data_IF_053832038867
#
_entry.id   IF_053832038867
#
_cell.length_a   1.000
_cell.length_b   1.000
_cell.length_c   1.000
_cell.angle_alpha   90.00
_cell.angle_beta   90.00
_cell.angle_gamma   90.00
#
_symmetry.space_group_name_H-M   'P 1'
#
loop_
_entity.id
_entity.type
_entity.pdbx_description
1 polymer ?
#
# COMPACT_ATOMS: atom_id res chain seq x y z
N UNK A 1 56.85 12.01 -12.43
CA UNK A 1 55.64 12.69 -12.05
C UNK A 1 54.33 12.48 -12.44
N UNK A 2 53.80 11.31 -11.73
CA UNK A 2 52.51 11.14 -11.97
C UNK A 2 51.39 11.80 -10.51
N UNK A 3 50.82 12.96 -11.21
CA UNK A 3 49.73 13.01 -10.06
C UNK A 3 48.48 12.29 -10.00
N UNK A 4 48.10 11.94 -9.08
CA UNK A 4 46.66 10.91 -8.71
C UNK A 4 45.87 11.80 -7.93
N UNK A 5 44.69 11.95 -9.24
CA UNK A 5 43.34 12.85 -8.45
C UNK A 5 42.77 11.96 -7.31
N UNK A 6 42.62 12.56 -6.13
CA UNK A 6 41.76 11.90 -5.37
C UNK A 6 40.48 11.96 -5.76
N UNK A 7 39.21 11.62 -6.16
CA UNK A 7 37.79 12.21 -6.32
C UNK A 7 36.95 11.95 -5.12
N UNK A 8 36.96 12.67 -3.88
CA UNK A 8 36.24 12.61 -2.68
C UNK A 8 34.67 12.73 -3.29
N UNK A 9 33.94 11.15 -3.31
CA UNK A 9 32.72 11.61 -3.15
C UNK A 9 32.10 12.13 -2.08
N UNK A 10 31.50 12.86 -1.79
CA UNK A 10 30.48 13.50 -1.12
C UNK A 10 29.41 13.28 -0.72
N UNK A 11 29.33 12.13 0.12
CA UNK A 11 28.52 11.46 0.76
C UNK A 11 26.77 12.41 1.05
N UNK A 12 26.37 13.08 0.92
CA UNK A 12 24.79 13.54 1.41
C UNK A 12 24.52 12.44 2.22
N UNK A 13 24.59 12.86 3.44
CA UNK A 13 23.81 12.39 4.47
C UNK A 13 22.66 13.00 4.12
N UNK A 14 21.52 12.57 4.11
CA UNK A 14 19.93 12.33 4.57
C UNK A 14 19.74 12.36 6.06
N UNK A 15 20.36 13.11 6.82
CA UNK A 15 19.92 12.67 8.28
C UNK A 15 18.37 12.94 8.62
N UNK A 16 17.92 12.09 8.55
CA UNK A 16 16.40 11.55 9.23
C UNK A 16 16.92 12.10 10.42
N UNK A 17 16.28 13.61 10.91
CA UNK A 17 15.89 14.11 12.23
C UNK A 17 14.44 13.53 12.80
N UNK A 18 14.47 12.26 13.49
CA UNK A 18 13.50 11.69 14.15
C UNK A 18 13.30 12.67 15.31
N UNK A 19 12.37 13.74 14.51
CA UNK A 19 11.51 14.27 15.87
C UNK A 19 10.68 13.77 16.72
N UNK A 20 11.43 13.53 17.86
CA UNK A 20 10.86 12.59 18.77
C UNK A 20 9.59 13.83 19.66
N UNK A 21 8.25 13.72 18.92
CA UNK A 21 6.83 14.46 19.43
C UNK A 21 6.82 14.09 20.53
N UNK A 22 6.80 14.65 21.96
CA UNK A 22 6.54 14.13 23.44
C UNK A 22 4.53 13.72 22.79
N UNK A 23 4.56 12.69 22.65
CA UNK A 23 2.84 12.11 22.55
C UNK A 23 2.12 12.48 24.07
N UNK A 24 2.61 12.88 25.32
CA UNK A 24 2.14 12.63 26.52
C UNK A 24 1.34 13.73 27.05
N UNK A 25 0.61 14.48 25.83
CA UNK A 25 0.28 15.99 26.40
C UNK A 25 -1.20 16.08 25.06
N UNK A 26 -1.58 14.62 24.18
CA UNK A 26 -2.81 14.40 24.09
C UNK A 26 -3.66 14.06 25.02
N UNK A 27 -4.54 14.80 25.44
CA UNK A 27 -5.78 14.38 26.07
C UNK A 27 -6.87 13.59 24.74
N UNK A 28 -7.43 12.32 25.58
CA UNK A 28 -8.45 12.02 24.52
C UNK A 28 -9.52 12.95 24.72
N UNK A 29 -9.80 13.53 25.34
CA UNK A 29 -11.29 14.36 24.78
C UNK A 29 -11.13 15.61 24.19
N UNK A 30 -10.87 16.07 23.05
CA UNK A 30 -10.69 16.96 22.33
C UNK A 30 -10.57 16.75 20.87
N UNK A 31 -11.24 15.58 20.56
CA UNK A 31 -11.68 15.33 19.33
C UNK A 31 -12.92 15.08 19.01
N UNK A 32 -13.87 16.09 18.82
CA UNK A 32 -15.32 16.25 18.45
C UNK A 32 -15.42 15.07 17.51
N UNK A 33 -16.28 13.63 18.11
CA UNK A 33 -16.95 12.64 17.32
C UNK A 33 -18.73 13.42 16.29
N UNK A 34 -18.56 14.49 16.46
CA UNK A 34 -19.64 15.08 15.81
C UNK A 34 -19.41 15.01 14.20
N UNK A 35 -18.37 14.39 13.19
CA UNK A 35 -18.64 14.62 12.25
C UNK A 35 -19.40 13.17 11.35
N UNK A 36 -19.53 11.89 12.21
CA UNK A 36 -20.87 10.75 11.61
C UNK A 36 -21.56 11.52 11.28
N UNK A 37 -22.83 12.81 11.61
CA UNK A 37 -24.33 12.98 11.65
C UNK A 37 -24.46 14.20 10.43
N UNK A 38 -23.45 14.86 10.41
CA UNK A 38 -23.95 15.79 9.12
C UNK A 38 -23.65 15.85 8.17
N UNK A 39 -23.50 14.56 7.23
CA UNK A 39 -23.49 14.45 6.29
C UNK A 39 -24.92 13.83 5.34
N UNK A 40 -25.57 13.34 6.27
CA UNK A 40 -27.00 12.98 5.74
C UNK A 40 -27.80 14.15 5.23
N UNK A 41 -27.65 14.62 3.98
CA UNK A 41 -28.62 15.94 3.68
C UNK A 41 -28.17 17.05 2.79
N UNK A 42 -26.98 17.20 3.11
CA UNK A 42 -26.50 18.64 2.40
C UNK A 42 -25.27 18.55 1.63
N UNK A 43 -25.12 17.70 0.41
CA UNK A 43 -24.10 17.82 -0.75
C UNK A 43 -23.70 16.97 -1.67
N UNK A 44 -25.11 16.58 -1.87
CA UNK A 44 -24.72 15.33 -3.92
C UNK A 44 -23.36 16.00 -4.30
N UNK A 45 -23.78 17.20 -4.57
CA UNK A 45 -22.69 18.29 -5.13
C UNK A 45 -21.48 17.79 -5.05
N UNK A 46 -20.52 17.54 -3.96
CA UNK A 46 -19.09 17.18 -3.74
C UNK A 46 -18.85 16.00 -3.64
N UNK A 47 -19.95 15.23 -3.18
CA UNK A 47 -19.44 13.59 -2.78
C UNK A 47 -19.67 12.31 -3.46
N UNK A 48 -20.84 12.60 -4.41
CA UNK A 48 -20.82 12.04 -5.07
C UNK A 48 -22.23 10.71 -4.82
N UNK A 49 -22.42 9.87 -5.23
CA UNK A 49 -23.05 8.69 -5.23
C UNK A 49 -22.48 7.46 -4.15
N UNK A 50 -23.17 6.85 -3.21
CA UNK A 50 -22.96 5.80 -2.91
C UNK A 50 -22.52 4.51 -4.23
N UNK A 51 -21.62 3.83 -4.05
CA UNK A 51 -21.36 2.79 -5.05
C UNK A 51 -22.36 1.90 -5.12
N UNK A 52 -22.97 1.35 -4.08
CA UNK A 52 -24.51 0.41 -4.32
C UNK A 52 -24.89 0.22 -2.96
N UNK A 53 -26.27 1.41 -3.53
CA UNK A 53 -27.46 1.53 -2.57
C UNK A 53 -27.58 1.13 -1.02
N UNK A 54 -26.33 2.41 -0.58
CA UNK A 54 -25.78 2.69 0.49
C UNK A 54 -25.20 1.76 1.26
N UNK A 55 -24.79 0.28 0.63
CA UNK A 55 -24.31 -0.91 1.42
C UNK A 55 -22.66 -0.58 1.80
N UNK A 56 -22.58 -1.14 3.02
CA UNK A 56 -20.86 -1.19 2.98
C UNK A 56 -20.22 -2.03 2.74
N UNK A 57 -19.04 -1.44 2.30
CA UNK A 57 -17.50 -2.45 1.82
C UNK A 57 -16.71 -2.49 2.71
N UNK A 58 -16.24 -3.89 2.90
CA UNK A 58 -15.28 -4.61 4.03
C UNK A 58 -13.85 -3.95 3.70
N UNK A 59 -13.29 -3.43 4.31
CA UNK A 59 -12.03 -2.42 4.44
C UNK A 59 -10.85 -3.16 4.65
N UNK A 60 -9.77 -3.62 4.03
CA UNK A 60 -8.93 -4.37 4.07
C UNK A 60 -7.31 -3.16 3.86
N UNK A 61 -6.57 -3.82 3.89
CA UNK A 61 -5.38 -3.38 4.12
C UNK A 61 -4.28 -3.89 3.09
N UNK A 62 -3.29 -3.31 1.99
CA UNK A 62 -2.24 -3.97 1.31
C UNK A 62 -1.34 -3.23 1.67
N UNK A 63 0.35 -3.87 1.79
CA UNK A 63 1.48 -2.99 1.52
C UNK A 63 2.16 -3.53 0.69
N UNK A 64 3.13 -2.45 -0.04
CA UNK A 64 4.64 -3.15 -0.41
C UNK A 64 5.46 -4.09 0.65
N UNK A 65 5.43 -5.09 0.06
CA UNK A 65 6.32 -6.10 1.18
C UNK A 65 7.66 -6.18 0.54
N UNK A 66 8.50 -6.06 2.04
CA UNK A 66 9.71 -5.32 2.07
C UNK A 66 10.93 -6.38 2.59
N UNK A 67 11.79 -6.57 1.38
CA UNK A 67 12.35 -8.02 1.61
C UNK A 67 13.49 -8.19 2.74
N UNK A 68 13.61 -6.79 3.62
CA UNK A 68 14.47 -6.44 4.93
C UNK A 68 13.44 -6.61 6.51
N UNK A 69 12.29 -6.93 6.17
CA UNK A 69 11.19 -7.22 7.41
C UNK A 69 11.53 -8.58 7.37
N UNK A 70 12.19 -9.61 6.81
CA UNK A 70 11.91 -10.78 6.61
C UNK A 70 13.26 -11.46 6.76
N UNK A 71 14.16 -10.50 7.20
CA UNK A 71 15.53 -11.09 7.96
C UNK A 71 15.01 -11.58 9.18
N UNK A 72 15.63 -13.07 9.36
CA UNK A 72 15.52 -13.85 10.55
C UNK A 72 16.46 -13.39 11.70
N UNK A 73 17.15 -12.46 11.57
CA UNK A 73 18.68 -11.57 12.35
C UNK A 73 17.95 -10.61 13.21
N UNK A 74 16.63 -9.95 12.46
CA UNK A 74 16.60 -8.72 12.78
C UNK A 74 14.98 -8.60 13.89
N UNK A 75 14.60 -8.20 15.13
CA UNK A 75 13.09 -8.24 15.45
C UNK A 75 12.30 -7.46 14.59
N UNK A 76 11.51 -7.82 13.60
CA UNK A 76 10.61 -6.85 12.43
C UNK A 76 9.14 -6.84 12.73
N UNK A 77 8.58 -5.79 12.70
CA UNK A 77 7.40 -5.91 13.32
C UNK A 77 6.08 -6.97 12.28
N UNK A 78 6.64 -6.73 11.21
CA UNK A 78 5.71 -7.72 10.44
C UNK A 78 5.44 -8.96 10.97
N UNK A 79 4.42 -9.42 10.81
CA UNK A 79 3.75 -10.48 11.65
C UNK A 79 3.96 -11.90 10.86
N UNK A 80 5.19 -12.82 11.89
CA UNK A 80 5.42 -14.13 11.46
C UNK A 80 4.20 -14.88 11.36
N UNK A 81 3.00 -14.32 11.26
CA UNK A 81 2.01 -15.72 11.12
C UNK A 81 1.22 -15.38 9.73
N UNK A 82 0.26 -16.06 10.06
CA UNK A 82 -1.06 -16.01 9.14
C UNK A 82 -0.48 -16.91 7.55
N UNK A 83 -0.81 -16.66 6.44
CA UNK A 83 -0.57 -17.05 5.39
C UNK A 83 0.71 -17.81 5.17
N UNK A 84 1.84 -16.53 5.13
CA UNK A 84 2.97 -16.85 5.53
C UNK A 84 3.81 -17.23 6.34
N UNK A 85 3.21 -17.65 7.42
CA UNK A 85 3.92 -18.00 8.72
C UNK A 85 4.18 -19.27 8.35
N UNK A 86 6.19 -19.59 7.76
CA UNK A 86 6.73 -20.63 7.49
C UNK A 86 7.86 -20.54 8.42
N UNK A 87 8.86 -21.45 7.90
CA UNK A 87 9.91 -21.54 9.05
C UNK A 87 10.71 -20.56 8.73
N UNK A 88 11.44 -20.10 9.86
CA UNK A 88 13.27 -19.55 9.52
C UNK A 88 13.84 -19.91 8.79
N UNK A 89 14.54 -18.97 8.24
CA UNK A 89 16.05 -20.00 7.38
C UNK A 89 15.94 -20.66 5.99
N UNK A 90 14.26 -20.53 5.33
CA UNK A 90 14.13 -21.37 4.35
C UNK A 90 14.37 -19.76 3.31
N UNK A 91 15.37 -20.25 1.87
CA UNK A 91 15.28 -19.30 1.06
C UNK A 91 15.06 -19.89 -0.21
N UNK A 92 14.46 -19.54 -0.96
CA UNK A 92 13.68 -19.76 -2.64
C UNK A 92 14.30 -18.66 -3.23
N UNK A 93 14.56 -19.47 -4.64
CA UNK A 93 14.80 -18.42 -6.03
C UNK A 93 13.69 -17.65 -6.85
N UNK A 94 13.52 -17.04 -7.09
CA UNK A 94 12.70 -15.77 -8.38
C UNK A 94 13.52 -16.06 -9.27
N UNK A 95 12.41 -16.17 -9.95
CA UNK A 95 12.58 -16.38 -11.72
C UNK A 95 11.49 -15.53 -12.09
N UNK A 96 11.99 -14.75 -13.50
CA UNK A 96 10.84 -13.87 -14.60
C UNK A 96 10.17 -15.18 -15.20
N UNK A 97 8.95 -14.92 -15.76
CA UNK A 97 8.16 -15.80 -16.59
C UNK A 97 9.02 -16.08 -17.64
N UNK A 98 10.43 -15.88 -18.41
CA UNK A 98 10.96 -16.58 -19.20
C UNK A 98 12.05 -17.11 -18.75
N UNK A 99 12.16 -16.87 -17.19
CA UNK A 99 12.97 -18.30 -16.80
C UNK A 99 14.56 -17.41 -16.68
N UNK A 100 15.03 -16.37 -16.34
CA UNK A 100 15.87 -15.78 -15.95
C UNK A 100 15.77 -15.50 -14.41
N UNK A 101 17.17 -16.13 -13.95
CA UNK A 101 17.51 -15.69 -12.30
C UNK A 101 16.96 -14.40 -12.01
N UNK A 102 16.28 -14.22 -11.04
CA UNK A 102 15.83 -13.12 -10.54
C UNK A 102 16.87 -12.51 -9.04
N UNK A 103 16.82 -13.64 -8.32
CA UNK A 103 17.67 -13.81 -6.80
C UNK A 103 17.23 -14.47 -5.96
N UNK A 104 18.09 -14.91 -5.27
CA UNK A 104 17.66 -15.61 -3.82
C UNK A 104 17.33 -14.61 -2.78
N UNK A 105 16.15 -15.06 -2.10
CA UNK A 105 14.69 -14.42 -1.08
C UNK A 105 14.87 -15.29 0.27
N UNK A 106 14.38 -14.96 1.30
CA UNK A 106 13.89 -15.18 2.30
C UNK A 106 11.98 -16.12 1.78
N UNK A 107 11.59 -17.16 2.07
CA UNK A 107 10.59 -17.67 1.50
C UNK A 107 9.59 -17.08 2.00
N UNK A 108 9.67 -16.67 3.16
CA UNK A 108 8.41 -15.70 3.76
C UNK A 108 8.47 -14.06 2.88
N UNK A 109 9.19 -13.91 2.42
CA UNK A 109 9.44 -12.62 1.70
C UNK A 109 8.89 -13.27 0.06
N UNK A 110 9.29 -14.19 -0.50
CA UNK A 110 8.63 -14.53 -1.85
C UNK A 110 7.01 -14.82 -1.36
N UNK A 111 6.40 -15.02 -0.44
CA UNK A 111 5.11 -15.81 0.17
C UNK A 111 4.43 -14.68 0.06
N UNK A 112 4.85 -13.58 1.17
CA UNK A 112 4.61 -11.97 1.14
C UNK A 112 4.32 -11.43 0.01
N UNK A 113 5.50 -11.64 -0.69
CA UNK A 113 5.32 -10.54 -2.38
C UNK A 113 4.31 -11.52 -3.28
N UNK A 114 3.92 -12.78 -2.65
CA UNK A 114 2.69 -13.19 -4.01
C UNK A 114 1.67 -12.62 -2.96
N UNK A 115 1.67 -12.89 -1.91
CA UNK A 115 0.14 -12.14 -1.81
C UNK A 115 0.02 -10.81 -1.81
N UNK A 116 0.72 -9.69 -1.43
CA UNK A 116 0.64 -8.28 -1.73
C UNK A 116 0.79 -7.85 -3.22
N UNK A 117 1.22 -8.58 -3.83
CA UNK A 117 1.20 -8.48 -5.22
C UNK A 117 2.60 -7.63 -5.61
N UNK A 118 3.38 -6.13 -5.04
CA UNK A 118 4.51 -5.81 -5.31
C UNK A 118 5.40 -6.08 -3.85
N UNK A 119 6.95 -6.26 -4.20
CA UNK A 119 7.97 -6.04 -3.26
C UNK A 119 8.77 -4.87 -3.66
N UNK A 120 9.64 -4.19 -2.29
CA UNK A 120 11.16 -3.90 -2.94
C UNK A 120 12.37 -4.94 -2.29
N UNK A 121 13.30 -5.33 -2.97
CA UNK A 121 14.33 -6.13 -2.36
C UNK A 121 15.21 -5.11 -1.58
N UNK A 122 16.18 -6.06 -1.39
CA UNK A 122 17.39 -5.09 -0.42
C UNK A 122 18.59 -4.61 -1.16
N UNK A 123 18.46 -5.21 -2.62
CA UNK A 123 19.17 -3.75 -3.19
C UNK A 123 18.42 -2.75 -4.27
N UNK A 124 17.28 -1.96 -3.83
CA UNK A 124 16.51 -1.12 -4.56
C UNK A 124 15.79 -1.90 -5.13
N UNK A 125 15.52 -2.93 -6.36
CA UNK A 125 14.94 -3.51 -7.04
C UNK A 125 13.41 -3.70 -6.40
N UNK A 126 12.80 -2.93 -7.23
CA UNK A 126 11.24 -3.23 -7.22
C UNK A 126 10.60 -4.00 -7.92
N UNK A 127 9.89 -4.89 -7.56
CA UNK A 127 9.38 -6.22 -8.54
C UNK A 127 7.67 -6.49 -8.27
N UNK A 128 6.91 -7.46 -9.18
CA UNK A 128 5.71 -7.47 -9.05
C UNK A 128 5.45 -8.76 -9.44
N UNK A 129 4.55 -9.51 -8.81
CA UNK A 129 4.05 -10.67 -9.06
C UNK A 129 3.66 -10.82 -10.33
N UNK A 130 3.92 -11.59 -11.17
CA UNK A 130 3.20 -11.87 -12.70
C UNK A 130 2.46 -13.32 -12.56
N UNK A 131 2.63 -13.94 -12.30
CA UNK A 131 1.85 -15.10 -11.82
C UNK A 131 2.45 -16.18 -11.65
N UNK A 132 1.61 -17.67 -11.91
CA UNK A 132 2.42 -18.70 -11.35
C UNK A 132 3.31 -19.21 -12.68
N UNK A 133 4.64 -19.89 -12.67
CA UNK A 133 5.47 -20.76 -13.68
C UNK A 133 6.01 -21.70 -13.13
N UNK A 134 6.71 -22.32 -13.85
CA UNK A 134 7.64 -23.96 -13.73
C UNK A 134 8.87 -23.69 -13.13
N UNK A 135 9.47 -22.04 -12.84
CA UNK A 135 10.74 -21.94 -11.88
C UNK A 135 10.60 -21.89 -10.55
N UNK A 136 11.87 -21.91 -9.83
CA UNK A 136 12.17 -21.85 -9.01
C UNK A 136 10.97 -21.90 -7.48
N UNK A 137 10.44 -20.92 -6.76
CA UNK A 137 9.64 -20.96 -6.52
C UNK A 137 7.79 -21.28 -6.77
N UNK A 138 8.10 -21.59 -8.33
CA UNK A 138 6.21 -22.02 -8.72
C UNK A 138 5.73 -20.70 -9.06
N UNK A 139 6.24 -19.57 -8.85
CA UNK A 139 5.76 -18.37 -9.09
C UNK A 139 6.80 -17.10 -9.75
N UNK A 140 6.23 -16.71 -10.91
CA UNK A 140 7.24 -15.31 -11.44
C UNK A 140 7.31 -13.70 -10.85
N UNK A 141 8.25 -13.30 -10.97
CA UNK A 141 8.20 -11.96 -11.01
C UNK A 141 8.89 -10.74 -12.19
N UNK A 142 8.55 -9.98 -12.38
CA UNK A 142 9.59 -8.89 -13.10
C UNK A 142 9.77 -8.05 -12.25
N UNK A 143 10.90 -7.08 -12.73
CA UNK A 143 11.13 -5.90 -12.23
C UNK A 143 10.91 -4.71 -12.65
N UNK A 144 10.59 -3.87 -12.08
CA UNK A 144 9.40 -2.62 -12.93
C UNK A 144 10.85 -1.39 -12.65
N UNK A 145 10.55 -0.58 -13.67
CA UNK A 145 11.54 0.54 -13.40
C UNK A 145 10.64 1.70 -12.41
N UNK A 146 11.63 1.80 -11.27
CA UNK A 146 11.27 2.43 -9.71
C UNK A 146 11.13 4.15 -10.19
N UNK A 147 11.25 4.49 -11.52
CA UNK A 147 10.77 5.76 -11.90
C UNK A 147 9.32 5.90 -12.46
N UNK A 148 8.88 4.86 -13.20
CA UNK A 148 7.56 4.66 -13.01
C UNK A 148 6.68 4.35 -12.36
N UNK A 149 7.33 3.30 -11.36
CA UNK A 149 6.59 1.92 -10.42
C UNK A 149 7.43 1.71 -9.08
N UNK A 150 7.37 3.37 -8.44
CA UNK A 150 8.20 3.28 -7.11
C UNK A 150 8.05 2.51 -6.04
N UNK A 151 6.25 2.26 -5.96
CA UNK A 151 5.52 1.56 -5.25
C UNK A 151 5.00 0.20 -5.39
N UNK A 152 5.46 -0.27 -6.78
CA UNK A 152 4.84 -1.42 -7.59
C UNK A 152 3.90 -0.85 -8.54
N UNK A 153 3.21 -1.88 -9.28
CA UNK A 153 2.17 -1.80 -10.47
C UNK A 153 0.89 -2.50 -9.93
N UNK A 154 -0.38 -1.79 -10.18
CA UNK A 154 -1.14 -2.28 -9.76
C UNK A 154 -2.12 -2.84 -11.10
N UNK A 155 -3.33 -2.93 -11.62
CA UNK A 155 -3.94 -3.46 -12.48
C UNK A 155 -3.72 -2.27 -13.98
N UNK A 156 -4.01 -2.39 -14.80
CA UNK A 156 -3.88 -1.69 -16.00
C UNK A 156 -2.37 -0.80 -16.04
N UNK A 157 -1.71 -1.38 -16.14
CA UNK A 157 -0.52 -0.74 -15.22
C UNK A 157 -0.34 0.88 -15.10
N UNK A 158 -1.23 0.83 -14.25
CA UNK A 158 -1.27 1.82 -13.13
C UNK A 158 -0.10 1.96 -11.75
N UNK A 159 0.92 2.60 -11.51
CA UNK A 159 1.29 3.01 -10.48
C UNK A 159 0.34 2.97 -9.28
N UNK A 160 1.14 2.21 -8.20
CA UNK A 160 0.24 2.35 -6.64
C UNK A 160 0.74 3.59 -6.43
N UNK A 161 -0.16 4.49 -6.25
CA UNK A 161 0.00 5.61 -5.36
C UNK A 161 -0.59 5.56 -3.83
N UNK A 162 0.91 5.84 -2.55
CA UNK A 162 0.99 6.08 -1.54
C UNK A 162 -0.80 6.74 -0.76
N UNK A 163 -1.62 6.07 -0.42
CA UNK A 163 -2.78 6.32 0.38
C UNK A 163 -3.82 6.97 -0.82
N UNK A 164 -3.58 6.63 -1.81
CA UNK A 164 -4.44 6.91 -2.96
C UNK A 164 -4.91 5.61 -3.82
N UNK A 165 -4.37 4.81 -3.96
CA UNK A 165 -4.53 3.45 -4.66
C UNK A 165 -5.73 2.38 -3.94
N UNK A 166 -6.59 1.89 -4.45
CA UNK A 166 -7.24 0.86 -3.75
C UNK A 166 -7.88 -0.20 -4.62
N UNK A 167 -7.46 -1.33 -4.01
CA UNK A 167 -7.82 -2.74 -5.25
C UNK A 167 -8.97 -3.07 -4.62
N UNK A 168 -9.78 -3.58 -6.09
CA UNK A 168 -11.59 -3.65 -5.45
C UNK A 168 -11.85 -4.94 -6.57
N UNK A 169 -12.81 -4.91 -7.00
CA UNK A 169 -13.33 -6.31 -7.55
C UNK A 169 -13.58 -5.18 -9.19
N UNK A 170 -13.12 -5.68 -10.16
CA UNK A 170 -13.52 -4.80 -11.67
C UNK A 170 -14.65 -4.87 -12.47
N UNK A 171 -15.26 -5.48 -11.61
CA UNK A 171 -17.12 -5.88 -12.10
C UNK A 171 -17.95 -5.05 -11.91
N UNK A 172 -17.36 -4.63 -10.36
CA UNK A 172 -18.40 -3.22 -9.70
C UNK A 172 -17.72 -2.24 -9.49
N UNK A 173 -16.24 -1.60 -9.73
CA UNK A 173 -15.38 -0.41 -9.96
C UNK A 173 -14.49 -0.50 -10.86
N UNK A 174 -14.76 -0.10 -12.08
CA UNK A 174 -13.72 0.15 -13.29
C UNK A 174 -12.56 0.46 -12.95
N UNK A 175 -11.52 -0.17 -13.20
CA UNK A 175 -9.93 0.08 -13.11
C UNK A 175 -9.69 1.78 -13.36
N UNK A 176 -9.36 2.50 -12.80
CA UNK A 176 -9.24 4.29 -12.58
C UNK A 176 -9.95 4.78 -12.26
N UNK A 177 -11.12 4.31 -11.69
CA UNK A 177 -12.33 5.26 -11.32
C UNK A 177 -12.13 5.96 -10.01
N UNK A 178 -12.11 7.39 -9.86
CA UNK A 178 -11.95 7.94 -8.51
C UNK A 178 -13.29 7.81 -7.55
N UNK A 179 -12.84 7.86 -6.17
CA UNK A 179 -13.69 7.13 -5.55
C UNK A 179 -13.55 8.21 -4.28
N UNK A 180 -14.82 8.47 -3.95
CA UNK A 180 -14.31 9.10 -2.10
C UNK A 180 -14.97 8.18 -0.71
N UNK A 181 -14.11 8.23 -0.01
CA UNK A 181 -14.78 7.28 1.32
C UNK A 181 -14.45 7.97 2.54
N UNK A 182 -15.73 8.87 2.70
CA UNK A 182 -16.50 9.23 3.89
C UNK A 182 -15.20 9.27 5.19
N UNK A 183 -15.43 7.96 5.47
CA UNK A 183 -14.53 7.31 6.64
C UNK A 183 -12.98 7.45 6.55
N UNK A 184 -12.36 7.86 5.39
CA UNK A 184 -11.16 8.75 5.13
C UNK A 184 -10.74 10.25 5.19
N UNK A 185 -11.92 10.61 5.39
CA UNK A 185 -12.06 12.52 5.08
C UNK A 185 -11.59 12.37 6.35
N UNK A 186 -10.84 13.40 6.55
CA UNK A 186 -10.22 13.82 7.82
C UNK A 186 -9.03 12.98 8.63
N UNK A 187 -8.36 11.62 7.41
CA UNK A 187 -7.47 10.85 8.46
C UNK A 187 -6.31 11.58 8.70
N UNK A 188 -5.73 11.28 9.53
CA UNK A 188 -4.36 11.32 10.13
C UNK A 188 -3.61 10.57 9.52
N UNK A 189 -2.78 11.18 8.42
CA UNK A 189 -1.61 10.11 7.79
C UNK A 189 0.04 10.07 8.70
N UNK A 190 0.53 8.66 8.20
CA UNK A 190 1.81 8.45 9.04
C UNK A 190 2.94 9.49 8.82
N UNK A 191 3.14 10.49 7.93
CA UNK A 191 3.63 11.56 7.32
C UNK A 191 3.12 12.92 8.41
N UNK A 192 1.84 13.23 9.09
CA UNK A 192 0.97 13.68 9.67
C UNK A 192 0.47 14.60 8.62
N UNK A 193 0.02 14.68 7.00
CA UNK A 193 -0.74 14.74 6.16
C UNK A 193 -2.07 14.56 6.47
N UNK A 194 -2.76 15.14 6.31
CA UNK A 194 -4.61 14.64 6.33
C UNK A 194 -5.16 14.30 4.82
N UNK A 195 -5.82 13.10 5.30
CA UNK A 195 -6.10 12.49 3.84
C UNK A 195 -7.85 13.15 3.37
N UNK A 196 -7.89 13.39 2.37
CA UNK A 196 -9.02 14.04 1.59
C UNK A 196 -10.71 13.49 1.44
N UNK A 197 -10.16 11.77 1.86
CA UNK A 197 -11.38 10.89 1.60
C UNK A 197 -11.21 10.42 0.18
N UNK A 198 -10.02 11.03 -0.96
CA UNK A 198 -10.00 10.77 -2.49
C UNK A 198 -9.24 9.43 -2.59
N UNK A 199 -9.57 8.39 -3.33
CA UNK A 199 -8.77 7.21 -3.56
C UNK A 199 -9.06 6.99 -5.37
N UNK A 200 -8.45 5.96 -5.51
CA UNK A 200 -8.46 5.46 -6.82
C UNK A 200 -8.88 3.95 -7.11
N UNK A 201 -9.21 3.69 -7.65
CA UNK A 201 -8.99 1.93 -8.40
C UNK A 201 -8.36 1.74 -9.32
N UNK A 202 -7.04 1.35 -8.82
CA UNK A 202 -5.85 1.32 -9.39
C UNK A 202 -5.69 -0.54 -9.45
N UNK A 203 -6.00 -1.23 -8.22
CA UNK A 203 -5.76 -2.41 -8.23
C UNK A 203 -6.63 -3.59 -8.63
N UNK A 204 -6.25 -4.58 -8.02
CA UNK A 204 -7.16 -6.36 -8.47
C UNK A 204 -6.49 -7.58 -7.58
N UNK A 205 -7.41 -7.90 -6.82
CA UNK A 205 -6.35 -9.15 -5.99
C UNK A 205 -7.33 -10.39 -6.26
N UNK A 206 -7.30 -11.39 -6.54
CA UNK A 206 -7.88 -12.94 -6.45
C UNK A 206 -8.32 -12.83 -4.93
N UNK A 207 -8.29 -12.27 -3.98
CA UNK A 207 -9.20 -12.44 -2.52
C UNK A 207 -10.27 -11.16 -3.05
N UNK A 208 -9.80 -10.16 -3.94
CA UNK A 208 -10.73 -8.57 -3.54
C UNK A 208 -12.13 -9.06 -4.69
N UNK A 209 -13.10 -9.48 -3.88
CA UNK A 209 -14.53 -9.92 -5.19
C UNK A 209 -15.30 -9.33 -4.17
N UNK A 210 -16.75 -9.09 -4.61
CA UNK A 210 -17.77 -8.16 -4.41
C UNK A 210 -17.32 -6.93 -3.72
N UNK A 211 -18.07 -6.77 -2.46
CA UNK A 211 -18.02 -5.69 -1.59
C UNK A 211 -16.48 -5.47 -0.71
N UNK A 212 -15.33 -5.96 -1.14
CA UNK A 212 -14.00 -5.83 -0.61
C UNK A 212 -13.77 -4.54 -1.54
N UNK A 213 -12.61 -4.25 0.06
CA UNK A 213 -11.55 -2.79 -1.05
C UNK A 213 -10.63 -3.02 -0.46
N UNK A 214 -9.44 -3.53 -0.49
CA UNK A 214 -8.16 -3.17 -0.19
C UNK A 214 -7.27 -1.87 -0.28
N UNK A 215 -6.85 -0.92 0.99
CA UNK A 215 -6.57 0.14 0.95
C UNK A 215 -4.66 -0.20 1.00
N UNK A 216 -3.93 0.62 -0.03
CA UNK A 216 -2.70 0.65 -0.36
C UNK A 216 -1.94 1.68 0.51
N UNK A 217 -1.36 1.18 1.49
CA UNK A 217 -0.72 1.96 2.78
C UNK A 217 0.75 1.58 3.19
N UNK A 218 1.34 1.63 1.76
CA UNK A 218 2.98 1.50 1.16
C UNK A 218 4.05 0.63 2.75
N UNK A 219 3.18 0.14 3.65
CA UNK A 219 3.94 -0.27 4.85
C UNK A 219 3.45 -1.01 5.57
N UNK A 220 3.66 -1.64 6.53
CA UNK A 220 3.25 -2.62 7.56
C UNK A 220 3.52 -1.67 8.87
N UNK A 221 4.39 -0.82 9.11
CA UNK A 221 3.87 -0.17 9.99
C UNK A 221 3.29 1.12 9.74
N UNK A 222 2.74 1.39 8.27
CA UNK A 222 1.80 2.53 8.08
C UNK A 222 0.33 1.96 8.41
N UNK A 223 0.25 0.54 8.37
CA UNK A 223 -1.30 -0.15 8.41
C UNK A 223 -1.21 -0.23 9.99
N UNK A 224 0.01 -0.57 10.36
CA UNK A 224 -0.39 -0.79 12.42
C UNK A 224 -1.17 0.85 12.77
N UNK A 225 -0.28 1.98 12.11
CA UNK A 225 -0.58 3.46 12.20
C UNK A 225 -1.99 3.44 11.77
N UNK A 226 -2.56 3.67 11.10
CA UNK A 226 -3.63 3.59 10.46
C UNK A 226 -4.74 3.36 11.08
N UNK A 227 -4.47 1.84 11.26
CA UNK A 227 -5.54 0.70 12.10
C UNK A 227 -6.05 1.55 13.93
N UNK A 228 -5.12 2.18 14.38
CA UNK A 228 -5.25 3.02 15.33
C UNK A 228 -6.07 3.92 14.83
N UNK A 229 -5.60 4.74 14.11
CA UNK A 229 -6.42 5.98 13.87
C UNK A 229 -8.10 5.63 13.32
N UNK A 230 -7.82 4.61 12.78
CA UNK A 230 -9.56 4.62 12.18
C UNK A 230 -10.57 3.47 13.29
N UNK A 231 -9.52 3.25 14.27
CA UNK A 231 -10.68 3.15 15.62
C UNK A 231 -11.26 1.46 15.05
N UNK A 232 -10.74 0.66 14.57
CA UNK A 232 -11.53 -0.48 14.05
C UNK A 232 -12.62 -0.30 13.33
N UNK A 233 -12.61 0.67 12.25
CA UNK A 233 -13.18 0.97 11.24
C UNK A 233 -13.10 -0.13 10.00
N UNK A 234 -14.15 -1.04 10.17
CA UNK A 234 -13.75 -2.41 9.10
C UNK A 234 -14.79 -2.27 7.80
N UNK A 235 -15.59 -1.36 7.99
CA UNK A 235 -16.59 -1.29 7.36
C UNK A 235 -16.74 0.27 6.53
N UNK A 236 -16.42 0.21 4.79
CA UNK A 236 -16.74 1.60 4.33
C UNK A 236 -17.39 2.13 3.66
N UNK A 237 -18.64 3.19 3.01
CA UNK A 237 -19.21 3.27 2.50
C UNK A 237 -18.49 4.65 1.53
N UNK A 238 -18.07 3.78 0.05
CA UNK A 238 -17.30 4.28 -1.02
C UNK A 238 -18.36 4.80 -2.10
N UNK A 239 -17.92 6.51 -1.84
CA UNK A 239 -18.82 7.05 -3.19
C UNK A 239 -18.10 7.06 -4.61
N UNK A 240 -18.99 7.18 -6.02
CA UNK A 240 -18.19 7.20 -7.18
C UNK A 240 -18.95 8.43 -7.88
N UNK A 241 -18.22 8.88 -8.90
CA UNK A 241 -19.08 10.62 -9.45
C UNK A 241 -19.00 11.38 -8.53
N UNK A 242 -17.43 11.50 -7.50
CA UNK A 242 -17.05 12.67 -6.22
C UNK A 242 -16.34 13.72 -7.26
N UNK A 243 -17.04 14.62 -7.38
CA UNK A 243 -16.31 15.95 -8.18
C UNK A 243 -15.33 16.53 -7.50
N UNK A 244 -14.99 16.24 -6.17
CA UNK A 244 -13.88 16.69 -5.35
C UNK A 244 -12.36 15.47 -5.78
N UNK A 245 -12.60 14.59 -6.10
CA UNK A 245 -11.97 12.89 -6.36
C UNK A 245 -11.57 13.23 -8.06
N UNK A 246 -11.96 13.88 -8.57
CA UNK A 246 -11.49 13.70 -10.04
C UNK A 246 -10.30 14.15 -10.38
N UNK A 247 -9.27 14.92 -9.57
CA UNK A 247 -8.58 15.05 -9.95
C UNK A 247 -7.09 13.96 -10.28
N UNK A 248 -8.46 12.53 -9.44
CA UNK A 248 -7.05 11.78 -9.47
C UNK A 248 -7.26 10.84 -10.65
N UNK A 249 -7.81 11.33 -11.70
CA UNK A 249 -8.18 10.43 -12.67
C UNK A 249 -6.87 10.86 -13.74
N UNK A 250 -6.15 11.51 -13.64
CA UNK A 250 -4.95 12.25 -14.03
C UNK A 250 -3.45 12.35 -13.69
N UNK A 251 -3.78 11.15 -12.40
CA UNK A 251 -2.67 10.90 -11.76
C UNK A 251 -1.69 9.72 -12.58
#
# INVERSE_FOLDING_TARGET
MRLSAALSLAALGLGAAAASADTSKLRKEDVPLQHKTALRGKNKLCCGYPLVDDQQWALRFYWLSLEADYDDTVSTSVPRGGRCALPPNRWVELYTPEGYFFGRVPERYACSLKLEGSGLMRDGRIVNYTGSCKYGYGTCFEQLDIGDYPFGRGAGQRPLIPFKSVAVDPRLVPIGEPIYIPEFDGLVLPDGSIHDGCVRADDTGGGIKKRKMDFFVVTYGNFRFLLEQLQNVTWITPHVEAPRCEYLRDL
#
